data_IF_494004608154
#
_entry.id   IF_494004608154
#
_cell.length_a   1.000
_cell.length_b   1.000
_cell.length_c   1.000
_cell.angle_alpha   90.00
_cell.angle_beta   90.00
_cell.angle_gamma   90.00
#
_symmetry.space_group_name_H-M   'P 1'
#
loop_
_entity.id
_entity.type
_entity.pdbx_description
1 polymer ?
#
# COMPACT_ATOMS: atom_id res chain seq x y z
N UNK A 1 13.83 20.04 -52.88
CA UNK A 1 12.83 18.84 -52.61
C UNK A 1 13.45 18.32 -51.00
N UNK A 2 12.46 19.45 -50.09
CA UNK A 2 12.57 19.45 -48.78
C UNK A 2 11.94 17.83 -47.98
N UNK A 3 12.71 17.55 -47.26
CA UNK A 3 12.42 15.96 -46.48
C UNK A 3 12.19 16.57 -44.75
N UNK A 4 10.54 17.24 -44.91
CA UNK A 4 10.28 17.28 -43.80
C UNK A 4 10.32 15.76 -42.62
N UNK A 5 11.23 15.32 -41.82
CA UNK A 5 11.40 14.84 -40.61
C UNK A 5 10.59 15.42 -39.15
N UNK A 6 9.65 14.43 -39.56
CA UNK A 6 8.69 14.33 -38.48
C UNK A 6 9.28 13.91 -37.29
N UNK A 7 9.78 14.46 -36.65
CA UNK A 7 10.42 13.51 -35.10
C UNK A 7 9.37 13.31 -34.22
N UNK A 8 8.68 11.49 -34.39
CA UNK A 8 8.04 11.21 -33.40
C UNK A 8 8.09 11.06 -32.02
N UNK A 9 7.86 12.49 -30.96
CA UNK A 9 7.65 12.18 -29.66
C UNK A 9 7.29 10.77 -29.26
N UNK A 10 7.65 9.96 -28.56
CA UNK A 10 7.33 8.78 -28.56
C UNK A 10 6.39 9.27 -26.83
N UNK A 11 5.80 9.48 -26.51
CA UNK A 11 5.42 10.12 -25.62
C UNK A 11 5.24 8.47 -24.87
N UNK A 12 5.78 8.25 -24.02
CA UNK A 12 6.02 6.90 -22.66
C UNK A 12 4.66 6.86 -21.95
N UNK A 13 3.66 5.84 -21.65
CA UNK A 13 3.15 5.84 -21.10
C UNK A 13 3.38 6.08 -19.80
N UNK A 14 2.88 7.29 -19.50
CA UNK A 14 2.75 7.98 -17.72
C UNK A 14 1.73 6.62 -17.86
N UNK A 15 2.30 6.89 -16.53
CA UNK A 15 0.77 6.27 -15.57
C UNK A 15 0.47 7.37 -14.52
N UNK A 16 -0.45 7.53 -14.07
CA UNK A 16 -1.19 8.54 -13.45
C UNK A 16 -0.68 8.37 -11.68
N UNK A 17 0.12 7.52 -11.87
CA UNK A 17 0.80 7.23 -10.42
C UNK A 17 2.19 7.09 -10.57
N UNK A 18 2.87 7.76 -9.10
CA UNK A 18 4.31 7.32 -9.01
C UNK A 18 4.61 6.79 -8.01
N UNK A 19 5.47 5.88 -7.73
CA UNK A 19 5.30 5.49 -6.38
C UNK A 19 6.86 5.77 -5.88
N UNK A 20 6.79 6.31 -4.60
CA UNK A 20 8.70 6.50 -3.93
C UNK A 20 8.02 5.31 -2.68
N UNK A 21 9.65 5.44 -2.38
CA UNK A 21 10.09 4.47 -1.09
C UNK A 21 11.14 4.99 -0.20
N UNK A 22 10.70 4.78 0.93
CA UNK A 22 12.08 5.43 1.72
C UNK A 22 12.47 4.58 3.01
N UNK A 23 13.92 3.74 2.54
CA UNK A 23 13.86 2.66 3.35
C UNK A 23 13.54 1.29 2.69
N UNK A 24 14.08 0.48 2.97
CA UNK A 24 14.09 -1.54 2.82
C UNK A 24 13.08 -2.02 3.79
N UNK A 25 12.14 -2.95 3.92
CA UNK A 25 11.77 -4.00 4.48
C UNK A 25 13.26 -4.52 5.46
N UNK A 26 14.06 -5.03 4.44
CA UNK A 26 15.29 -5.55 4.88
C UNK A 26 15.88 -4.79 5.17
N UNK A 27 15.91 -3.48 5.06
CA UNK A 27 17.16 -2.69 6.33
C UNK A 27 16.58 -2.42 7.27
N UNK A 28 15.01 -2.35 7.80
CA UNK A 28 14.67 -1.63 8.80
C UNK A 28 14.25 -2.76 9.81
N UNK A 29 13.33 -3.70 9.05
CA UNK A 29 13.36 -4.82 9.74
C UNK A 29 14.59 -5.78 10.33
N UNK A 30 15.20 -6.04 9.14
CA UNK A 30 16.21 -7.16 9.52
C UNK A 30 17.79 -6.74 9.95
N UNK A 31 18.04 -5.75 9.06
CA UNK A 31 19.40 -5.04 9.17
C UNK A 31 19.35 -3.47 10.93
N UNK A 32 18.44 -4.00 10.99
CA UNK A 32 18.13 -2.79 12.24
C UNK A 32 18.18 -1.35 11.91
N UNK A 33 18.15 -0.58 10.66
CA UNK A 33 18.47 0.42 10.44
C UNK A 33 17.53 1.30 10.59
N UNK A 34 16.66 1.67 11.53
CA UNK A 34 15.03 2.26 12.08
C UNK A 34 15.11 3.43 11.99
N UNK A 35 16.52 4.34 11.83
CA UNK A 35 16.05 5.67 11.82
C UNK A 35 15.25 6.37 11.07
N UNK A 36 14.65 7.91 11.13
CA UNK A 36 14.38 8.49 10.53
C UNK A 36 14.74 8.57 8.83
N UNK A 37 13.44 8.62 7.87
CA UNK A 37 14.07 8.74 6.91
C UNK A 37 13.32 9.96 6.06
N UNK A 38 11.99 9.79 6.56
CA UNK A 38 10.80 11.37 5.94
C UNK A 38 10.23 11.36 6.93
N UNK A 39 9.84 13.17 7.30
CA UNK A 39 8.65 13.15 8.01
C UNK A 39 7.45 13.23 6.70
N UNK A 40 6.28 13.05 7.94
CA UNK A 40 4.86 12.71 7.78
C UNK A 40 4.28 14.24 6.94
N UNK A 41 4.69 15.02 7.34
CA UNK A 41 4.56 16.81 7.39
C UNK A 41 4.63 16.83 6.05
N UNK A 42 5.41 16.39 5.20
CA UNK A 42 4.99 15.79 3.29
C UNK A 42 4.30 15.54 2.66
N UNK A 43 3.43 15.13 3.80
CA UNK A 43 2.18 14.71 2.66
C UNK A 43 1.05 15.00 3.41
N UNK A 44 1.25 15.42 4.73
CA UNK A 44 0.07 16.34 5.20
C UNK A 44 -0.97 17.34 4.07
N UNK A 45 -2.08 17.45 4.14
CA UNK A 45 -3.10 18.55 3.43
C UNK A 45 -2.78 17.89 2.06
N UNK A 46 -2.42 17.33 1.49
CA UNK A 46 -2.17 16.54 0.02
C UNK A 46 -2.91 15.34 -0.22
N UNK A 47 -4.48 16.02 -1.09
CA UNK A 47 -5.38 15.13 -1.13
C UNK A 47 -4.70 13.70 -2.55
N UNK A 48 -4.20 13.82 -2.98
CA UNK A 48 -3.33 13.14 -3.74
C UNK A 48 -2.21 11.88 -3.18
N UNK A 49 -1.77 12.39 -2.00
CA UNK A 49 -1.27 11.13 -1.41
C UNK A 49 -1.60 10.10 -0.75
N UNK A 50 -1.31 9.15 -0.65
CA UNK A 50 -1.01 7.69 -0.26
C UNK A 50 -0.06 7.22 0.22
N UNK A 51 -0.04 6.64 1.52
CA UNK A 51 1.30 6.40 2.05
C UNK A 51 0.72 4.83 3.28
N UNK A 52 1.73 3.91 2.98
CA UNK A 52 1.88 3.24 3.99
C UNK A 52 3.40 2.84 4.61
N UNK A 53 3.75 2.26 6.02
CA UNK A 53 4.88 1.97 6.56
C UNK A 53 4.99 2.28 8.20
N UNK A 54 6.02 2.26 8.56
CA UNK A 54 6.41 2.28 10.42
C UNK A 54 7.36 3.21 10.23
N UNK A 55 6.75 4.25 11.52
CA UNK A 55 7.59 5.06 12.36
C UNK A 55 9.07 4.52 12.27
N UNK A 56 9.53 5.67 12.53
CA UNK A 56 10.93 5.34 13.42
C UNK A 56 10.77 4.64 14.61
N UNK A 57 12.27 3.86 14.44
CA UNK A 57 12.51 2.89 15.81
C UNK A 57 11.63 1.94 15.80
N UNK A 58 11.01 1.80 14.79
CA UNK A 58 9.39 0.33 14.97
C UNK A 58 8.67 0.90 15.58
N UNK A 59 8.96 2.01 16.23
CA UNK A 59 7.39 2.65 16.90
C UNK A 59 5.84 2.44 16.25
N UNK A 60 5.60 2.00 15.73
CA UNK A 60 4.33 1.77 15.14
C UNK A 60 4.37 1.75 14.00
N UNK A 61 2.76 1.97 13.27
CA UNK A 61 2.54 1.77 12.17
C UNK A 61 1.62 3.07 11.38
N UNK A 62 2.15 3.39 10.14
CA UNK A 62 1.81 4.72 9.25
C UNK A 62 0.48 4.35 8.52
N UNK A 63 -0.06 5.14 8.17
CA UNK A 63 -1.51 5.04 6.95
C UNK A 63 -1.71 6.97 6.73
N UNK A 64 -1.34 7.07 5.51
CA UNK A 64 -1.92 7.75 4.71
C UNK A 64 -3.04 7.82 3.73
N UNK A 65 -4.15 8.46 3.59
CA UNK A 65 -5.12 8.49 2.99
C UNK A 65 -5.46 9.58 2.34
N UNK A 66 -5.64 10.35 1.27
CA UNK A 66 -5.85 11.33 0.71
C UNK A 66 -5.11 12.51 1.48
N UNK A 67 -3.97 12.32 1.97
CA UNK A 67 -3.13 13.53 3.08
C UNK A 67 -3.58 13.73 4.28
N UNK A 68 -4.65 12.61 4.81
CA UNK A 68 -4.60 12.51 5.92
C UNK A 68 -3.67 11.34 6.90
N UNK A 69 -2.99 11.77 7.50
CA UNK A 69 -1.65 10.82 8.18
C UNK A 69 -2.31 10.52 9.53
N UNK A 70 -2.55 8.97 9.55
CA UNK A 70 -2.72 8.08 10.93
C UNK A 70 -1.77 7.17 11.63
N UNK A 71 -1.53 7.34 12.58
CA UNK A 71 -0.69 6.66 13.16
C UNK A 71 -1.24 5.82 14.56
N UNK A 72 -0.88 4.60 14.21
CA UNK A 72 -0.84 3.48 15.75
C UNK A 72 0.33 2.91 16.75
N UNK A 73 0.43 3.26 17.40
CA UNK A 73 1.44 2.88 18.49
C UNK A 73 0.80 2.01 19.71
N UNK A 74 1.81 0.61 20.49
CA UNK A 74 1.65 0.26 21.48
C UNK A 74 2.20 1.12 22.28
N UNK A 75 1.50 1.08 23.46
CA UNK A 75 1.89 1.92 24.92
C UNK A 75 2.35 1.49 25.83
N UNK A 76 2.95 2.32 26.91
CA UNK A 76 3.54 1.13 27.75
C UNK A 76 2.52 0.10 28.75
N UNK A 77 1.39 0.52 28.58
CA UNK A 77 0.68 -0.42 29.45
C UNK A 77 0.18 -1.27 28.27
N UNK A 78 0.25 -1.55 27.06
CA UNK A 78 0.07 -2.58 26.16
C UNK A 78 -0.97 -2.24 25.59
N UNK A 79 -1.49 -0.73 25.23
CA UNK A 79 -2.72 -0.96 24.41
C UNK A 79 -2.36 0.35 23.12
N UNK A 80 -3.54 0.54 22.12
CA UNK A 80 -3.23 1.46 21.37
C UNK A 80 -3.93 2.89 21.34
N UNK A 81 -2.79 3.41 20.81
CA UNK A 81 -2.98 4.92 20.91
C UNK A 81 -2.63 5.36 19.76
N UNK A 82 -4.01 5.63 18.40
CA UNK A 82 -4.15 5.90 17.46
C UNK A 82 -4.09 7.64 17.50
N UNK A 83 -3.49 7.97 16.24
CA UNK A 83 -3.70 9.65 16.15
C UNK A 83 -3.31 9.55 14.47
N UNK A 84 -4.41 11.19 14.54
CA UNK A 84 -4.63 11.87 12.92
C UNK A 84 -3.74 12.84 13.29
N UNK A 85 -2.46 13.09 13.22
CA UNK A 85 -1.78 14.04 13.73
C UNK A 85 -1.17 14.77 12.18
N UNK A 86 -0.27 15.87 12.50
CA UNK A 86 -0.14 17.17 11.19
C UNK A 86 1.14 17.05 11.49
N UNK A 87 2.01 16.05 11.23
CA UNK A 87 3.11 16.34 10.49
C UNK A 87 4.62 15.94 11.39
N UNK A 88 4.41 15.69 12.75
CA UNK A 88 5.48 15.95 13.21
C UNK A 88 6.39 14.32 13.49
N UNK A 89 5.33 13.29 13.35
CA UNK A 89 6.08 11.99 13.22
C UNK A 89 7.21 11.96 11.81
N UNK A 90 8.05 11.01 11.96
CA UNK A 90 9.05 10.34 11.04
C UNK A 90 8.71 8.79 10.42
N UNK A 91 9.02 8.60 9.43
CA UNK A 91 8.96 7.12 9.12
C UNK A 91 10.30 6.91 9.01
N UNK A 92 10.66 5.70 8.94
CA UNK A 92 11.88 4.74 9.03
C UNK A 92 11.60 3.83 7.66
N UNK A 93 10.62 3.20 7.36
CA UNK A 93 10.00 2.67 6.62
C UNK A 93 8.88 3.51 5.80
N UNK A 94 8.61 3.95 4.18
CA UNK A 94 7.47 4.58 3.82
C UNK A 94 7.57 4.00 2.39
N UNK A 95 6.40 3.42 2.07
CA UNK A 95 6.07 3.83 0.47
C UNK A 95 4.84 4.12 0.47
N UNK A 96 5.03 5.17 -0.62
CA UNK A 96 3.77 6.42 -0.99
C UNK A 96 3.78 6.47 -2.51
N UNK A 97 2.54 7.04 -2.93
CA UNK A 97 2.29 7.33 -4.25
C UNK A 97 1.18 8.74 -4.19
N UNK A 98 1.64 9.05 -5.49
CA UNK A 98 0.70 10.20 -5.62
C UNK A 98 -0.30 9.96 -6.70
N UNK A 99 -1.92 9.78 -6.17
CA UNK A 99 -2.56 9.09 -7.31
C UNK A 99 -3.22 10.47 -7.66
N UNK A 100 -3.88 10.92 -8.47
CA UNK A 100 -5.05 12.19 -8.77
C UNK A 100 -6.01 11.38 -9.33
N UNK A 101 -5.92 10.20 -9.77
CA UNK A 101 -7.51 9.58 -10.49
C UNK A 101 -7.78 8.40 -9.93
N UNK A 102 -8.74 7.79 -9.38
CA UNK A 102 -8.71 6.71 -9.17
C UNK A 102 -9.98 5.87 -10.15
N UNK A 103 -9.72 4.55 -11.15
CA UNK A 103 -10.90 3.89 -11.57
C UNK A 103 -11.11 2.64 -10.15
N UNK A 104 -12.99 2.76 -10.28
CA UNK A 104 -13.56 1.79 -9.25
C UNK A 104 -13.62 0.46 -9.72
N UNK A 105 -13.67 -0.61 -9.17
CA UNK A 105 -13.82 -2.01 -9.82
C UNK A 105 -14.52 -2.53 -8.74
N UNK A 106 -16.04 -2.87 -8.73
CA UNK A 106 -16.85 -3.61 -7.90
C UNK A 106 -16.25 -5.20 -7.35
N UNK A 107 -16.40 -5.07 -6.36
CA UNK A 107 -16.24 -6.89 -5.57
C UNK A 107 -17.78 -7.93 -5.72
N UNK A 108 -17.85 -8.18 -6.51
CA UNK A 108 -19.51 -8.55 -6.08
C UNK A 108 -19.51 -9.59 -5.53
N UNK A 109 -18.99 -10.77 -5.23
CA UNK A 109 -18.59 -11.45 -4.10
C UNK A 109 -18.15 -11.28 -2.79
N UNK A 110 -17.65 -12.05 -2.15
CA UNK A 110 -16.58 -12.16 -1.41
C UNK A 110 -15.44 -12.33 -1.56
N UNK A 111 -14.27 -11.93 -1.67
CA UNK A 111 -12.83 -12.42 -1.96
C UNK A 111 -11.97 -13.29 -0.47
N UNK A 112 -12.24 -14.58 -0.70
CA UNK A 112 -10.99 -15.32 0.52
C UNK A 112 -9.55 -14.67 1.03
N UNK A 113 -9.19 -14.72 1.66
CA UNK A 113 -7.82 -14.27 1.88
C UNK A 113 -6.75 -13.94 1.43
N UNK A 114 -6.27 -16.22 0.79
CA UNK A 114 -5.51 -16.13 -0.49
C UNK A 114 -5.61 -15.59 -1.88
N UNK A 115 -7.13 -15.14 -2.01
CA UNK A 115 -7.42 -14.67 -3.24
C UNK A 115 -7.52 -13.44 -3.68
N UNK A 116 -6.82 -12.21 -2.24
CA UNK A 116 -6.94 -10.97 -1.86
C UNK A 116 -5.90 -10.46 -3.46
N UNK A 117 -4.89 -11.03 -3.57
CA UNK A 117 -3.65 -10.76 -4.46
C UNK A 117 -3.67 -11.22 -5.57
N UNK A 118 -4.13 -12.14 -5.81
CA UNK A 118 -5.00 -12.47 -7.25
C UNK A 118 -5.90 -12.17 -7.82
N UNK A 119 -6.62 -11.46 -7.08
CA UNK A 119 -8.01 -10.61 -7.35
C UNK A 119 -7.24 -9.19 -7.93
N UNK A 120 -6.59 -8.70 -7.04
CA UNK A 120 -6.25 -6.95 -7.24
C UNK A 120 -5.04 -7.19 -8.54
N UNK A 121 -4.27 -8.29 -8.80
CA UNK A 121 -3.21 -8.63 -9.63
C UNK A 121 -4.59 -8.39 -10.84
N UNK A 122 -5.42 -9.29 -11.33
CA UNK A 122 -6.33 -9.39 -12.44
C UNK A 122 -6.96 -8.06 -12.37
N UNK A 123 -7.68 -7.84 -11.32
CA UNK A 123 -8.20 -6.34 -11.73
C UNK A 123 -7.43 -5.33 -12.16
N UNK A 124 -5.99 -5.16 -11.92
CA UNK A 124 -5.02 -4.16 -12.16
C UNK A 124 -4.88 -4.92 -13.75
N UNK A 125 -4.40 -5.64 -14.42
CA UNK A 125 -4.39 -6.10 -15.83
C UNK A 125 -5.19 -6.20 -16.61
N UNK A 126 -6.54 -6.23 -16.40
CA UNK A 126 -7.63 -5.58 -16.89
C UNK A 126 -7.89 -4.36 -16.98
N UNK A 127 -7.63 -3.07 -16.27
CA UNK A 127 -7.76 -1.93 -16.12
C UNK A 127 -6.32 -1.51 -16.92
N UNK A 128 -5.45 -2.40 -17.17
CA UNK A 128 -4.03 -1.56 -18.63
C UNK A 128 -3.67 -1.50 -17.44
N UNK A 129 -3.07 -1.42 -15.96
CA UNK A 129 -1.70 -1.22 -15.13
C UNK A 129 -0.55 -2.45 -15.87
N UNK A 130 0.69 -1.85 -15.89
CA UNK A 130 1.97 -2.23 -15.85
C UNK A 130 1.95 -3.52 -14.63
N UNK A 131 1.34 -4.64 -14.24
CA UNK A 131 1.65 -4.79 -13.01
C UNK A 131 3.10 -5.42 -12.38
N UNK A 132 4.33 -4.97 -13.37
CA UNK A 132 5.45 -5.18 -13.02
C UNK A 132 6.11 -3.68 -12.59
N UNK A 133 6.07 -3.06 -12.27
CA UNK A 133 5.67 -1.82 -11.19
C UNK A 133 4.83 -1.43 -9.99
N UNK A 134 5.32 -0.98 -9.18
CA UNK A 134 4.48 -0.98 -7.81
C UNK A 134 3.38 -0.02 -8.29
N UNK A 135 2.44 -0.13 -7.45
CA UNK A 135 0.80 0.17 -7.70
C UNK A 135 0.43 0.31 -6.49
N UNK A 136 -0.36 2.04 -5.65
CA UNK A 136 -1.32 1.48 -4.58
C UNK A 136 -2.67 1.06 -5.15
N UNK A 137 -3.09 0.53 -3.75
CA UNK A 137 -4.83 0.22 -3.99
C UNK A 137 -5.74 0.43 -2.92
N UNK A 138 -6.91 0.71 -3.13
CA UNK A 138 -7.64 0.96 -1.92
C UNK A 138 -8.82 0.03 -1.87
N UNK A 139 -8.89 -0.73 -0.71
CA UNK A 139 -10.35 -1.47 -0.72
C UNK A 139 -11.25 -0.79 0.38
N UNK A 140 -12.76 -0.23 -0.15
CA UNK A 140 -13.43 0.32 0.80
C UNK A 140 -15.00 -1.06 0.50
N UNK A 141 -14.51 -2.07 2.11
CA UNK A 141 -15.62 -3.42 1.87
C UNK A 141 -16.03 -3.41 2.92
N UNK A 142 -16.58 -4.01 3.64
CA UNK A 142 -16.45 -4.50 5.11
C UNK A 142 -15.59 -6.04 4.87
N UNK A 143 -15.12 -5.33 6.14
CA UNK A 143 -13.58 -6.71 6.23
C UNK A 143 -14.16 -7.94 7.42
N UNK A 144 -14.05 -9.05 7.02
CA UNK A 144 -14.02 -10.48 7.87
C UNK A 144 -12.60 -11.08 8.43
N UNK A 145 -12.68 -12.17 9.29
CA UNK A 145 -11.33 -12.23 9.61
C UNK A 145 -10.30 -11.94 9.42
N UNK A 146 -10.15 -10.58 9.89
CA UNK A 146 -8.83 -9.65 9.69
C UNK A 146 -7.98 -9.94 10.93
N UNK A 147 -6.73 -10.26 10.66
CA UNK A 147 -5.73 -10.20 11.47
C UNK A 147 -4.68 -9.77 11.30
N UNK A 148 -4.01 -8.44 12.06
CA UNK A 148 -3.21 -7.36 11.82
C UNK A 148 -2.28 -7.37 12.72
N UNK A 149 -1.23 -6.56 12.89
CA UNK A 149 -0.60 -5.71 13.65
C UNK A 149 0.21 -4.71 13.62
N UNK A 150 0.47 -4.14 14.91
CA UNK A 150 1.28 -2.95 15.24
C UNK A 150 2.59 -2.71 15.56
N UNK A 151 3.31 -2.62 15.18
CA UNK A 151 5.39 -2.58 15.60
C UNK A 151 5.10 -1.98 16.86
N UNK A 152 6.50 -2.66 17.66
CA UNK A 152 6.42 -2.00 18.78
C UNK A 152 8.16 -2.24 19.15
N UNK A 153 8.69 -1.58 18.40
CA UNK A 153 10.51 -2.18 18.48
C UNK A 153 11.38 -2.71 17.76
N UNK A 154 10.82 -4.02 17.20
CA UNK A 154 11.05 -5.04 16.67
C UNK A 154 9.81 -5.79 15.83
N UNK A 155 11.08 -6.38 14.65
CA UNK A 155 9.84 -7.30 13.24
C UNK A 155 9.19 -7.99 13.77
N UNK A 156 7.75 -8.28 13.82
CA UNK A 156 7.14 -9.08 13.74
C UNK A 156 6.97 -10.35 13.29
N UNK A 157 7.98 -10.51 12.31
CA UNK A 157 8.13 -11.85 11.28
C UNK A 157 9.87 -12.67 11.71
N UNK A 158 10.91 -11.93 12.21
CA UNK A 158 12.14 -12.16 12.06
C UNK A 158 12.28 -13.04 13.46
N UNK A 159 11.54 -12.51 14.79
CA UNK A 159 11.79 -13.38 15.81
C UNK A 159 10.69 -13.99 16.90
N UNK A 160 10.31 -14.74 16.80
CA UNK A 160 9.11 -15.45 17.37
C UNK A 160 8.59 -14.92 18.44
N UNK A 161 7.51 -14.08 18.63
CA UNK A 161 7.40 -13.12 20.26
C UNK A 161 7.41 -14.16 21.38
N UNK A 162 7.51 -15.24 21.45
CA UNK A 162 7.37 -15.72 22.69
C UNK A 162 9.69 -15.67 23.26
N UNK A 163 10.44 -15.18 22.19
CA UNK A 163 11.88 -14.77 22.04
C UNK A 163 12.26 -12.96 22.01
N UNK A 164 10.52 -12.44 22.05
CA UNK A 164 10.77 -10.95 22.28
C UNK A 164 10.72 -10.59 23.38
N UNK A 165 11.31 -9.69 24.10
CA UNK A 165 11.11 -8.48 25.18
C UNK A 165 9.89 -8.52 25.09
N UNK A 166 9.03 -8.46 26.11
CA UNK A 166 7.65 -7.99 26.34
C UNK A 166 7.33 -6.77 26.10
N UNK A 167 8.32 -5.56 26.29
CA UNK A 167 7.97 -4.67 25.62
C UNK A 167 7.93 -4.08 24.20
N UNK A 168 8.83 -4.88 23.63
CA UNK A 168 9.21 -5.15 22.28
C UNK A 168 8.19 -5.81 21.23
N UNK A 169 7.30 -6.56 21.95
CA UNK A 169 6.16 -6.96 21.22
C UNK A 169 5.75 -6.60 20.65
N UNK A 170 5.30 -6.93 19.26
CA UNK A 170 4.04 -6.13 18.30
C UNK A 170 2.67 -6.68 19.22
N UNK A 171 1.26 -5.36 19.24
CA UNK A 171 0.41 -6.04 19.71
C UNK A 171 -0.37 -6.48 17.95
N UNK A 172 -1.07 -7.59 18.73
CA UNK A 172 -1.83 -8.29 17.76
C UNK A 172 -3.20 -7.90 17.41
N UNK A 173 -3.60 -7.78 16.54
CA UNK A 173 -5.40 -7.11 16.06
C UNK A 173 -6.04 -8.51 15.61
N UNK A 174 -7.08 -8.91 15.80
CA UNK A 174 -7.92 -9.93 15.40
C UNK A 174 -9.60 -9.18 15.63
N UNK A 175 -9.86 -9.55 14.18
CA UNK A 175 -11.82 -9.15 13.90
C UNK A 175 -12.36 -9.60 12.91
N UNK A 176 -13.17 -10.37 13.40
CA UNK A 176 -14.12 -11.29 13.00
C UNK A 176 -15.25 -10.39 11.48
N UNK A 177 -15.45 -9.31 12.01
CA UNK A 177 -15.90 -8.43 11.44
C UNK A 177 -15.77 -6.94 11.56
N UNK A 178 -15.34 -6.28 10.71
CA UNK A 178 -15.13 -4.80 11.05
C UNK A 178 -15.38 -4.16 9.68
N UNK A 179 -15.54 -2.44 10.06
CA UNK A 179 -15.84 -1.23 8.90
C UNK A 179 -14.61 -0.81 8.87
N UNK A 180 -13.62 -0.84 7.40
CA UNK A 180 -12.20 -0.43 7.50
C UNK A 180 -12.30 0.47 5.69
N UNK A 181 -11.18 0.91 5.96
CA UNK A 181 -10.13 1.36 5.17
C UNK A 181 -8.94 0.21 4.65
N UNK A 182 -9.01 -0.31 3.74
CA UNK A 182 -7.25 -1.26 3.45
C UNK A 182 -7.10 -0.05 2.09
N UNK A 183 -5.55 0.24 2.61
CA UNK A 183 -4.28 0.92 1.53
C UNK A 183 -3.34 -0.29 1.72
N UNK A 184 -3.42 -0.50 0.29
CA UNK A 184 -2.28 -1.52 -0.19
C UNK A 184 -1.27 -0.90 -0.98
N UNK A 185 0.00 -1.75 -1.49
CA UNK A 185 0.81 -1.74 -2.86
C UNK A 185 0.67 -2.92 -3.29
N UNK A 186 0.29 -2.96 -4.45
CA UNK A 186 1.02 -4.37 -4.98
C UNK A 186 2.50 -3.93 -5.56
N UNK A 187 3.71 -5.15 -5.64
CA UNK A 187 4.84 -5.01 -6.01
C UNK A 187 5.17 -6.05 -6.22
N UNK A 188 5.34 -7.11 -7.12
CA UNK A 188 5.34 -8.63 -7.77
C UNK A 188 6.84 -8.78 -7.07
N UNK A 189 7.84 -7.80 -7.55
CA UNK A 189 9.16 -8.18 -7.67
C UNK A 189 9.98 -7.76 -6.48
N UNK A 190 9.49 -6.88 -5.36
CA UNK A 190 10.29 -6.00 -4.26
C UNK A 190 9.64 -6.78 -3.05
N UNK A 191 9.96 -7.99 -2.73
CA UNK A 191 10.04 -8.72 -1.68
C UNK A 191 11.34 -8.55 -0.99
N UNK A 192 11.13 -8.16 0.17
CA UNK A 192 12.31 -7.18 1.03
C UNK A 192 12.88 -5.94 0.51
N UNK A 193 12.31 -5.41 0.02
CA UNK A 193 11.85 -3.76 -0.85
C UNK A 193 10.39 -3.45 0.29
N UNK A 194 9.59 -3.73 -0.59
CA UNK A 194 8.57 -2.92 -0.03
C UNK A 194 7.45 -4.06 0.23
N UNK A 195 7.44 -5.40 0.19
CA UNK A 195 6.24 -6.21 0.41
C UNK A 195 7.76 -7.55 0.92
N UNK A 196 6.77 -8.74 2.20
CA UNK A 196 7.52 -9.54 2.73
C UNK A 196 7.94 -10.49 1.83
N UNK A 197 8.75 -11.39 2.07
CA UNK A 197 8.99 -12.82 1.30
C UNK A 197 7.77 -13.48 0.88
N UNK A 198 7.72 -13.86 -0.10
CA UNK A 198 6.24 -14.70 -0.75
C UNK A 198 4.88 -13.98 -0.84
N UNK A 199 4.89 -12.69 -0.93
CA UNK A 199 3.38 -11.87 -1.27
C UNK A 199 4.13 -10.48 -1.97
N UNK A 200 3.39 -10.41 -2.95
CA UNK A 200 3.10 -9.13 -4.07
C UNK A 200 2.58 -8.02 -3.77
N UNK A 201 1.92 -8.02 -2.31
CA UNK A 201 1.36 -7.02 -1.57
C UNK A 201 1.72 -6.58 -0.29
N UNK A 202 1.71 -5.52 0.28
CA UNK A 202 1.71 -4.57 1.35
C UNK A 202 0.83 -3.67 1.88
N UNK A 203 -0.10 -3.80 3.10
CA UNK A 203 -1.49 -3.37 3.12
C UNK A 203 -1.71 -3.21 4.33
N UNK A 204 -2.53 -1.43 4.79
CA UNK A 204 -2.30 -1.23 6.05
C UNK A 204 -3.99 -1.49 6.20
N UNK A 205 -4.48 -1.05 7.03
CA UNK A 205 -5.97 -1.03 7.46
C UNK A 205 -6.01 0.15 8.12
N UNK A 206 -7.23 1.10 8.22
CA UNK A 206 -7.92 1.89 8.96
C UNK A 206 -8.88 1.45 9.56
N UNK A 207 -9.21 1.03 11.00
CA UNK A 207 -10.42 0.14 11.38
C UNK A 207 -11.36 1.14 12.21
N UNK A 208 -12.65 1.27 11.64
CA UNK A 208 -13.58 2.41 11.84
C UNK A 208 -13.79 2.26 13.48
N UNK A 209 -12.59 2.01 14.34
CA UNK A 209 -13.79 1.79 15.64
C UNK A 209 -13.26 3.45 16.22
N UNK A 210 -13.84 3.72 17.46
CA UNK A 210 -14.07 4.35 18.60
C UNK A 210 -13.11 4.25 19.90
N UNK A 211 -11.86 4.40 20.09
CA UNK A 211 -10.82 4.77 18.74
C UNK A 211 -10.31 4.16 17.74
N UNK A 212 -10.37 4.74 16.89
CA UNK A 212 -9.77 4.45 15.45
C UNK A 212 -8.60 3.53 14.92
N UNK A 213 -8.30 2.71 14.68
CA UNK A 213 -6.86 1.75 14.31
C UNK A 213 -6.77 1.48 13.33
N UNK A 214 -4.64 2.21 13.64
CA UNK A 214 -4.56 1.70 12.17
C UNK A 214 -3.22 0.18 12.40
N UNK A 215 -3.20 -0.64 11.53
CA UNK A 215 -2.61 -1.83 12.00
C UNK A 215 -2.04 -2.51 11.06
N UNK A 216 -0.96 -3.25 10.00
CA UNK A 216 -0.31 -3.84 9.63
C UNK A 216 -1.39 -4.85 8.93
N UNK A 217 -1.89 -5.47 7.83
CA UNK A 217 -2.32 -6.50 7.50
C UNK A 217 -2.33 -8.17 7.03
N UNK A 218 -2.27 -8.64 7.98
CA UNK A 218 -1.44 -10.23 7.78
C UNK A 218 -2.00 -11.20 7.19
N UNK A 219 -3.63 -10.60 7.45
CA UNK A 219 -5.19 -11.72 6.96
C UNK A 219 -6.25 -11.16 6.78
N UNK A 220 -6.98 -11.39 5.65
CA UNK A 220 -7.94 -10.56 5.65
C UNK A 220 -8.74 -11.12 4.35
N UNK A 221 -10.32 -10.84 4.64
CA UNK A 221 -11.57 -11.65 3.82
C UNK A 221 -12.34 -10.03 3.64
N UNK A 222 -12.24 -10.08 1.87
CA UNK A 222 -13.07 -8.93 1.98
C UNK A 222 -14.42 -9.15 1.37
N UNK A 223 -15.67 -8.50 2.24
CA UNK A 223 -16.67 -8.58 1.44
C UNK A 223 -17.23 -8.31 0.44
N UNK A 224 -18.25 -8.87 -0.57
CA UNK A 224 -18.89 -8.30 -1.15
C UNK A 224 -19.50 -7.26 -1.01
N UNK A 225 -20.18 -6.46 -2.31
CA UNK A 225 -20.74 -5.41 -2.16
C UNK A 225 -19.81 -4.06 -2.24
N UNK A 226 -18.59 -4.10 -1.89
CA UNK A 226 -17.64 -2.91 -1.82
C UNK A 226 -16.67 -2.42 -3.13
N UNK A 227 -15.99 -2.53 -3.03
CA UNK A 227 -14.72 -1.83 -4.41
C UNK A 227 -13.33 -2.11 -4.17
N UNK A 228 -12.68 -1.93 -4.70
CA UNK A 228 -11.35 -2.02 -4.98
C UNK A 228 -11.41 -0.68 -6.12
N UNK A 229 -10.46 0.31 -6.07
CA UNK A 229 -9.78 1.70 -6.61
C UNK A 229 -8.31 1.05 -6.75
N UNK A 230 -8.05 1.24 -8.13
CA UNK A 230 -6.78 1.40 -8.62
C UNK A 230 -6.58 2.61 -9.56
N UNK A 231 -5.40 2.86 -9.52
CA UNK A 231 -5.10 3.98 -10.53
C UNK A 231 -5.32 4.05 -11.63
N UNK A 232 -6.34 5.24 -12.27
CA UNK A 232 -6.38 5.06 -13.48
C UNK A 232 -5.18 5.36 -14.33
N UNK A 233 -5.03 4.23 -15.94
CA UNK A 233 -4.20 4.63 -16.66
C UNK A 233 -4.06 6.14 -17.11
N UNK A 234 -3.12 6.79 -17.97
CA UNK A 234 -3.15 8.12 -18.09
C UNK A 234 -4.13 7.80 -19.74
N UNK A 235 -5.16 9.00 -19.73
CA UNK A 235 -5.83 9.08 -20.90
C UNK A 235 -5.17 10.37 -22.41
N UNK A 236 -5.41 9.60 -23.79
CA UNK A 236 -5.34 8.66 -23.89
C UNK A 236 -4.63 7.44 -24.00
N UNK A 237 -4.98 6.30 -24.06
CA UNK A 237 -4.10 4.86 -24.54
C UNK A 237 -3.39 5.29 -25.29
N UNK A 238 -1.43 4.96 -25.37
CA UNK A 238 -0.79 4.51 -26.62
C UNK A 238 -0.99 3.85 -27.47
N UNK A 239 -1.30 4.83 -28.39
CA UNK A 239 -1.41 3.22 -30.18
C UNK A 239 -0.82 2.09 -29.33
N UNK A 240 -1.16 1.21 -29.39
CA UNK A 240 0.11 -0.05 -29.31
C UNK A 240 0.39 -0.16 -30.38
N UNK A 241 1.58 -0.54 -30.56
CA UNK A 241 2.47 -1.02 -31.95
C UNK A 241 2.05 -2.32 -32.56
N UNK A 242 1.05 -2.48 -32.94
CA UNK A 242 0.39 -3.73 -33.35
C UNK A 242 -1.41 -3.63 -34.09
N UNK A 243 -0.74 -2.90 -35.73
CA UNK A 243 -1.25 -3.22 -36.80
C UNK A 243 -0.33 -3.89 -37.68
N UNK A 244 -0.16 -5.11 -37.95
CA UNK A 244 0.64 -5.12 -39.46
C UNK A 244 0.01 -5.24 -40.46
N UNK A 245 1.17 -4.06 -41.46
CA UNK A 245 0.54 -3.76 -42.48
C UNK A 245 -0.18 -5.00 -43.01
N UNK A 246 -1.35 -5.51 -43.95
CA UNK A 246 -1.68 -6.13 -44.73
C UNK A 246 -1.07 -5.41 -46.16
N UNK A 247 -0.19 -6.29 -46.26
CA UNK A 247 0.32 -6.15 -47.95
C UNK A 247 -0.60 -6.06 -49.05
N UNK A 248 -1.00 -5.56 -50.07
CA UNK A 248 -1.68 -5.75 -50.83
C UNK A 248 -0.83 -6.63 -51.61
N UNK A 249 -1.50 -7.42 -52.72
CA UNK A 249 -2.01 -7.81 -53.90
C UNK A 249 -3.23 -8.02 -54.54
#
# INVERSE_FOLDING_TARGET
>A
MAILAVGGCARANRWACRVEQWGTMREVMRDGKSDARIALSEFVGRPEKFAIGALESLNGEILIVSGVCWTSRVTADRTLATTSVAGTQKAALLTAADVSLWNNIAIPNDIAANDVEPFIEQAARISGLDIYRPFPFIVRTRLSNLKGHVVSGACAWLTPDADLKPETRPLRIVRDECDGILLGFFARDSAGEMTHHGSSTHMHVLIRESPPIVAHVDHVTLRGGGRLQLPAPDWPPSPTAGSGKASGR
#
